data_IF_790443452501
#
_entry.id   IF_790443452501
#
_cell.length_a   1.000
_cell.length_b   1.000
_cell.length_c   1.000
_cell.angle_alpha   90.00
_cell.angle_beta   90.00
_cell.angle_gamma   90.00
#
_symmetry.space_group_name_H-M   'P 1'
#
loop_
_entity.id
_entity.type
_entity.pdbx_description
1 polymer ?
#
# COMPACT_ATOMS: atom_id res chain seq x y z
N UNK A 1 -5.26 -15.12 -27.88
CA UNK A 1 -3.60 -15.02 -27.27
C UNK A 1 -3.28 -13.41 -26.83
N UNK A 2 -3.57 -13.47 -25.33
CA UNK A 2 -3.09 -12.69 -24.61
C UNK A 2 -1.42 -12.49 -24.30
N UNK A 3 -1.34 -11.20 -24.57
CA UNK A 3 -0.17 -10.42 -24.39
C UNK A 3 0.21 -10.96 -22.88
N UNK A 4 1.16 -11.47 -22.50
CA UNK A 4 1.64 -11.74 -21.05
C UNK A 4 2.36 -11.08 -20.72
N UNK A 5 1.75 -9.60 -19.86
CA UNK A 5 2.41 -8.94 -19.55
C UNK A 5 3.75 -9.34 -18.20
N UNK A 6 5.00 -8.57 -18.44
CA UNK A 6 6.38 -8.95 -17.55
C UNK A 6 5.97 -8.70 -16.58
N UNK A 7 6.39 -9.47 -15.62
CA UNK A 7 6.82 -9.10 -14.13
C UNK A 7 8.12 -7.96 -14.07
N UNK A 8 7.66 -7.18 -13.66
CA UNK A 8 8.71 -5.61 -13.38
C UNK A 8 9.59 -6.44 -12.49
N UNK A 9 10.35 -5.06 -12.11
CA UNK A 9 10.91 -5.63 -10.84
C UNK A 9 10.64 -4.83 -9.71
N UNK A 10 11.48 -6.19 -9.01
CA UNK A 10 10.87 -6.23 -7.37
C UNK A 10 12.18 -5.83 -6.14
N UNK A 11 11.26 -5.26 -5.68
CA UNK A 11 12.31 -4.47 -4.41
C UNK A 11 12.29 -5.91 -3.10
N UNK A 12 13.44 -5.72 -3.08
CA UNK A 12 13.91 -7.00 -1.96
C UNK A 12 14.55 -6.28 -0.62
N UNK A 13 15.37 -5.38 -0.98
CA UNK A 13 16.37 -5.22 -0.20
C UNK A 13 16.40 -2.89 0.24
N UNK A 14 16.78 -2.75 0.57
CA UNK A 14 17.83 -1.27 1.22
C UNK A 14 18.35 -0.73 -0.01
N UNK A 15 18.91 -1.58 -0.67
CA UNK A 15 19.81 -1.31 -1.83
C UNK A 15 19.53 -1.19 -3.16
N UNK A 16 18.00 -1.98 -3.11
CA UNK A 16 16.81 -1.98 -4.38
C UNK A 16 16.31 -0.44 -4.29
N UNK A 17 16.29 0.20 -3.07
CA UNK A 17 15.19 1.62 -2.65
C UNK A 17 16.45 2.40 -3.25
N UNK A 18 17.84 2.94 -2.67
CA UNK A 18 18.45 3.33 -2.70
C UNK A 18 19.12 3.32 -4.71
N UNK A 19 18.99 2.69 -5.42
CA UNK A 19 18.89 2.95 -6.87
C UNK A 19 17.73 3.49 -7.40
N UNK A 20 16.54 2.84 -7.03
CA UNK A 20 15.29 3.43 -7.64
C UNK A 20 15.33 5.54 -6.88
N UNK A 21 15.89 5.37 -6.01
CA UNK A 21 16.26 6.84 -5.51
C UNK A 21 16.88 7.43 -5.94
N UNK A 22 17.94 7.04 -6.23
CA UNK A 22 19.06 7.31 -7.38
C UNK A 22 18.71 7.55 -8.78
N UNK A 23 17.82 6.89 -9.45
CA UNK A 23 17.86 7.46 -10.62
C UNK A 23 16.54 8.18 -10.31
N UNK A 24 15.66 8.01 -9.78
CA UNK A 24 14.87 9.41 -9.13
C UNK A 24 15.27 10.94 -9.51
N UNK A 25 15.89 11.14 -8.53
CA UNK A 25 17.12 12.27 -8.17
C UNK A 25 17.86 12.43 -9.31
N UNK A 26 18.69 11.75 -10.24
CA UNK A 26 18.75 12.16 -11.60
C UNK A 26 18.46 12.67 -12.60
N UNK A 27 17.06 12.44 -12.09
CA UNK A 27 16.08 12.57 -13.65
C UNK A 27 14.59 13.84 -12.95
N UNK A 28 14.67 14.44 -12.13
CA UNK A 28 13.41 15.19 -10.90
C UNK A 28 14.56 15.62 -9.90
N UNK A 29 15.70 17.03 -10.07
CA UNK A 29 15.95 17.65 -9.16
C UNK A 29 15.12 17.71 -8.18
N UNK A 30 13.60 17.70 -7.91
CA UNK A 30 12.93 17.65 -6.81
C UNK A 30 13.05 16.67 -5.64
N UNK A 31 13.02 15.62 -6.58
CA UNK A 31 13.40 14.30 -5.64
C UNK A 31 14.87 14.55 -5.04
N UNK A 32 15.97 14.79 -5.78
CA UNK A 32 17.17 15.45 -4.72
C UNK A 32 16.88 15.97 -3.50
N UNK A 33 16.61 17.50 -3.64
CA UNK A 33 16.50 18.28 -2.73
C UNK A 33 15.34 17.92 -2.04
N UNK A 34 14.41 16.73 -1.64
CA UNK A 34 13.30 15.36 -0.82
C UNK A 34 14.09 15.25 0.30
N UNK A 35 14.97 14.53 -0.60
CA UNK A 35 15.94 13.43 -0.05
C UNK A 35 17.33 14.10 0.81
N UNK A 36 17.73 15.02 0.35
CA UNK A 36 18.37 15.96 0.77
C UNK A 36 17.83 15.84 2.34
N UNK A 37 16.35 16.49 2.59
CA UNK A 37 15.63 16.55 3.86
C UNK A 37 14.95 15.22 4.95
N UNK A 38 14.92 13.95 3.57
CA UNK A 38 14.59 13.30 4.52
C UNK A 38 15.32 12.12 4.46
N UNK A 39 16.75 12.17 4.74
CA UNK A 39 17.73 11.02 4.48
C UNK A 39 17.21 9.86 3.79
N UNK A 40 17.81 8.57 4.35
CA UNK A 40 17.23 7.17 3.70
C UNK A 40 15.97 7.15 4.17
N UNK A 41 15.82 6.28 3.12
CA UNK A 41 14.12 5.62 2.99
C UNK A 41 13.61 4.56 3.65
N UNK A 42 12.67 3.96 3.92
CA UNK A 42 12.85 3.06 4.24
C UNK A 42 12.41 1.66 3.55
N UNK A 43 12.61 0.25 3.66
CA UNK A 43 12.39 -0.59 2.83
C UNK A 43 10.86 -0.95 3.05
N UNK A 44 10.17 -1.18 3.54
CA UNK A 44 8.81 -1.27 4.23
C UNK A 44 8.25 -2.76 3.56
N UNK A 45 8.68 -3.61 3.16
CA UNK A 45 8.40 -4.92 2.48
C UNK A 45 7.78 -5.47 3.91
N UNK A 46 6.60 -6.24 4.14
CA UNK A 46 5.81 -7.18 4.37
C UNK A 46 5.48 -8.73 3.81
N UNK A 47 5.61 -9.62 4.02
CA UNK A 47 4.84 -10.82 3.86
C UNK A 47 3.69 -10.65 3.37
N UNK A 48 3.32 -11.39 1.96
CA UNK A 48 2.44 -11.49 1.26
C UNK A 48 1.65 -12.55 1.69
N UNK A 49 0.33 -12.42 1.14
CA UNK A 49 -0.94 -13.42 1.28
C UNK A 49 -2.25 -12.70 1.96
N UNK A 50 -2.90 -13.89 2.65
CA UNK A 50 -4.42 -13.27 3.39
C UNK A 50 -4.14 -12.78 4.65
N UNK A 51 -2.93 -12.69 5.33
CA UNK A 51 -2.59 -11.44 6.63
C UNK A 51 -2.22 -10.15 6.14
N UNK A 52 -1.74 -9.96 5.27
CA UNK A 52 -1.56 -8.58 4.61
C UNK A 52 -2.80 -7.75 4.03
N UNK A 53 -3.78 -8.79 3.28
CA UNK A 53 -5.35 -7.82 3.00
C UNK A 53 -5.68 -8.09 4.29
N UNK A 54 -6.13 -9.42 5.12
CA UNK A 54 -7.17 -8.97 6.47
C UNK A 54 -6.04 -7.41 7.14
N UNK A 55 -4.96 -7.67 7.59
CA UNK A 55 -4.40 -6.09 8.29
C UNK A 55 -4.96 -4.87 7.40
N UNK A 56 -4.94 -4.89 6.05
CA UNK A 56 -5.59 -3.89 5.85
C UNK A 56 -7.05 -3.43 5.66
N UNK A 57 -8.19 -4.53 5.79
CA UNK A 57 -9.39 -4.50 5.77
C UNK A 57 -9.71 -4.08 7.49
N UNK A 58 -8.83 -4.74 8.73
CA UNK A 58 -9.00 -3.74 10.10
C UNK A 58 -8.47 -2.66 9.94
N UNK A 59 -7.91 -2.15 9.34
CA UNK A 59 -7.15 -1.12 9.88
C UNK A 59 -8.05 0.50 8.67
N UNK A 60 -9.24 -0.09 7.99
CA UNK A 60 -10.13 0.65 7.32
C UNK A 60 -10.83 1.60 8.46
N UNK A 61 -10.75 2.91 8.19
CA UNK A 61 -11.35 4.41 9.03
C UNK A 61 -11.58 3.56 11.04
N UNK A 62 -10.10 3.27 10.99
CA UNK A 62 -10.05 3.45 12.55
C UNK A 62 -8.26 3.82 12.93
N UNK A 63 -7.89 4.17 13.58
CA UNK A 63 -6.76 4.42 14.39
C UNK A 63 -6.21 3.31 14.08
N UNK A 64 -4.34 3.36 14.03
CA UNK A 64 -3.30 2.52 14.26
C UNK A 64 -3.47 1.59 15.56
N UNK A 65 -3.97 2.28 16.62
CA UNK A 65 -4.18 1.61 18.22
C UNK A 65 -5.18 0.63 18.31
N UNK A 66 -7.00 1.27 17.75
CA UNK A 66 -7.87 0.63 17.45
C UNK A 66 -7.57 -0.44 16.48
N UNK A 67 -6.62 -0.78 15.38
CA UNK A 67 -6.83 -2.26 14.38
C UNK A 67 -4.94 -2.45 15.23
N UNK A 68 -4.74 -2.45 15.71
CA UNK A 68 -3.88 -2.80 16.62
C UNK A 68 -4.44 -4.27 17.72
N UNK A 69 -5.66 -3.57 18.50
CA UNK A 69 -5.91 -4.10 19.60
C UNK A 69 -7.19 -5.04 18.84
N UNK A 70 -7.67 -4.92 17.84
CA UNK A 70 -8.78 -5.89 17.05
C UNK A 70 -7.61 -7.21 16.61
N UNK A 71 -6.56 -6.94 15.89
CA UNK A 71 -5.22 -7.46 14.90
C UNK A 71 -5.25 -8.83 16.59
N UNK A 72 -4.94 -7.91 17.93
CA UNK A 72 -4.36 -8.46 19.02
C UNK A 72 -5.35 -9.71 19.29
N UNK A 73 -6.78 -9.23 19.48
CA UNK A 73 -7.62 -9.86 19.80
C UNK A 73 -8.39 -11.31 18.67
N UNK A 74 -7.88 -11.03 17.13
CA UNK A 74 -7.88 -11.89 16.20
C UNK A 74 -6.61 -12.94 16.66
N UNK A 75 -5.97 -12.68 16.63
CA UNK A 75 -4.67 -13.71 17.21
C UNK A 75 -4.74 -14.50 18.40
N UNK A 76 -5.03 -14.06 19.83
CA UNK A 76 -5.50 -14.25 20.56
C UNK A 76 -6.94 -15.54 20.72
N UNK A 77 -7.79 -15.52 19.63
CA UNK A 77 -8.41 -15.99 19.43
C UNK A 77 -8.26 -17.37 18.56
N UNK A 78 -7.10 -16.89 17.57
CA UNK A 78 -6.44 -18.65 16.44
C UNK A 78 -7.52 -17.88 15.24
N UNK A 79 -7.70 -16.75 15.08
CA UNK A 79 -8.34 -16.47 13.73
C UNK A 79 -7.46 -14.93 12.52
N UNK A 80 -6.40 -16.10 12.47
CA UNK A 80 -5.43 -14.71 11.63
C UNK A 80 -4.84 -15.40 10.39
N UNK A 81 -5.29 -17.07 10.65
CA UNK A 81 -5.08 -18.19 9.11
C UNK A 81 -6.66 -17.92 8.34
N UNK A 82 -6.38 -17.87 7.15
CA UNK A 82 -7.43 -17.84 6.00
C UNK A 82 -8.60 -18.77 6.45
N UNK A 83 -8.08 -20.36 6.45
CA UNK A 83 -9.05 -21.39 6.58
C UNK A 83 -10.08 -20.86 7.72
N UNK A 84 -9.30 -20.44 9.00
CA UNK A 84 -10.16 -20.30 10.34
C UNK A 84 -10.78 -18.94 10.27
N UNK A 85 -10.42 -18.05 9.54
CA UNK A 85 -11.46 -16.98 8.94
C UNK A 85 -13.08 -17.01 8.31
N UNK A 86 -12.23 -17.90 7.12
CA UNK A 86 -13.71 -18.35 6.53
C UNK A 86 -14.58 -19.28 7.24
N UNK A 87 -13.76 -20.12 8.49
CA UNK A 87 -14.89 -21.13 8.97
C UNK A 87 -15.48 -20.52 10.58
N UNK A 88 -14.82 -19.09 10.85
CA UNK A 88 -15.91 -18.74 12.54
C UNK A 88 -16.63 -17.76 11.63
N UNK A 89 -17.74 -18.10 12.75
CA UNK A 89 -19.14 -17.69 12.87
C UNK A 89 -18.86 -15.77 12.65
N UNK A 90 -20.25 -15.08 12.48
CA UNK A 90 -20.03 -13.95 12.48
C UNK A 90 -19.85 -13.12 13.85
N UNK A 91 -20.64 -13.64 14.88
CA UNK A 91 -20.31 -13.40 17.02
C UNK A 91 -19.03 -13.65 17.40
N UNK A 92 -17.87 -14.90 16.39
CA UNK A 92 -16.86 -14.79 16.95
C UNK A 92 -15.67 -13.77 16.10
N UNK A 93 -16.22 -13.04 15.03
CA UNK A 93 -15.14 -11.91 14.61
C UNK A 93 -16.00 -10.87 15.29
N UNK A 94 -17.19 -10.51 15.55
CA UNK A 94 -17.90 -9.54 16.10
C UNK A 94 -17.09 -9.83 17.57
N UNK A 95 -16.70 -10.87 18.47
CA UNK A 95 -16.29 -10.64 19.72
C UNK A 95 -14.53 -9.82 19.81
N UNK A 96 -14.06 -10.30 18.54
CA UNK A 96 -12.94 -9.49 18.69
C UNK A 96 -12.80 -8.58 17.92
N UNK A 97 -14.03 -7.37 17.83
CA UNK A 97 -13.99 -6.37 17.66
C UNK A 97 -14.16 -5.77 16.04
N UNK A 98 -14.57 -6.57 15.14
CA UNK A 98 -14.86 -6.42 13.93
C UNK A 98 -16.14 -5.50 13.66
N UNK A 99 -16.41 -4.66 12.56
CA UNK A 99 -17.51 -4.11 12.49
C UNK A 99 -18.48 -5.37 11.72
N UNK A 100 -19.75 -4.67 11.36
CA UNK A 100 -20.60 -5.54 10.28
C UNK A 100 -19.91 -5.77 9.11
N UNK A 101 -19.59 -4.71 8.26
CA UNK A 101 -18.68 -4.74 7.21
C UNK A 101 -17.67 -5.21 7.56
N UNK A 102 -16.46 -5.22 8.32
CA UNK A 102 -15.21 -5.79 8.40
C UNK A 102 -15.26 -7.00 8.17
N UNK A 103 -16.52 -7.63 9.20
CA UNK A 103 -16.12 -9.26 9.37
C UNK A 103 -16.75 -9.57 7.66
N UNK A 104 -18.11 -8.81 7.17
CA UNK A 104 -18.32 -9.34 5.67
C UNK A 104 -17.20 -9.52 4.49
N UNK A 105 -16.26 -8.34 4.42
CA UNK A 105 -15.23 -8.09 4.26
C UNK A 105 -13.76 -9.18 4.17
N UNK A 106 -13.57 -9.14 5.55
CA UNK A 106 -12.72 -10.59 6.15
C UNK A 106 -12.98 -11.87 5.62
N UNK A 107 -14.39 -12.07 6.20
CA UNK A 107 -14.96 -13.32 5.81
C UNK A 107 -14.92 -13.71 3.98
N UNK A 108 -15.36 -12.91 3.35
CA UNK A 108 -15.67 -12.79 2.11
C UNK A 108 -14.33 -12.48 1.41
N UNK A 109 -12.67 -11.98 1.61
CA UNK A 109 -11.48 -12.46 1.44
C UNK A 109 -11.23 -14.03 1.65
N UNK A 110 -11.06 -14.55 2.99
CA UNK A 110 -11.28 -15.57 3.02
C UNK A 110 -11.68 -16.70 2.55
N UNK A 111 -12.92 -16.81 2.27
CA UNK A 111 -13.55 -17.38 1.50
C UNK A 111 -13.69 -17.58 0.10
N UNK A 112 -13.17 -16.42 -0.53
CA UNK A 112 -12.96 -16.12 -1.98
C UNK A 112 -11.63 -17.07 -2.92
N UNK A 113 -10.69 -18.18 -1.64
CA UNK A 113 -9.74 -18.75 -2.14
C UNK A 113 -8.79 -18.43 -2.96
N UNK A 114 -8.12 -17.21 -2.45
CA UNK A 114 -7.09 -16.56 -4.04
C UNK A 114 -6.08 -17.01 -3.91
N UNK A 115 -5.33 -17.26 -5.24
CA UNK A 115 -4.15 -17.76 -5.56
C UNK A 115 -2.98 -17.04 -5.07
N UNK A 116 -2.82 -16.75 -4.03
CA UNK A 116 -1.91 -15.74 -3.31
C UNK A 116 -0.13 -16.10 -4.20
N UNK A 117 0.15 -16.99 -4.36
CA UNK A 117 1.18 -17.36 -5.25
C UNK A 117 1.24 -17.06 -6.20
N UNK A 118 -0.18 -17.35 -7.47
CA UNK A 118 -0.05 -17.21 -8.18
C UNK A 118 -0.17 -15.48 -8.85
N UNK A 119 -0.28 -14.60 -7.80
CA UNK A 119 -0.54 -13.44 -7.87
C UNK A 119 1.15 -12.85 -8.08
N UNK A 120 2.28 -13.50 -7.69
CA UNK A 120 3.33 -13.13 -7.86
C UNK A 120 4.04 -13.00 -9.13
N UNK A 121 3.22 -14.20 -9.92
CA UNK A 121 3.44 -14.57 -11.51
C UNK A 121 3.05 -13.71 -12.54
N UNK A 122 1.98 -12.64 -11.61
CA UNK A 122 0.92 -11.55 -12.76
C UNK A 122 1.63 -9.74 -12.63
N UNK A 123 1.47 -9.74 -13.75
CA UNK A 123 1.47 -8.33 -14.06
C UNK A 123 1.35 -7.48 -13.01
N UNK A 124 1.74 -5.76 -12.83
CA UNK A 124 1.28 -4.91 -12.10
C UNK A 124 -0.50 -4.62 -11.88
N UNK A 125 -0.77 -4.67 -13.34
CA UNK A 125 -2.04 -4.12 -13.89
C UNK A 125 -3.39 -5.29 -13.66
N UNK A 126 -2.79 -6.63 -13.10
CA UNK A 126 -3.69 -7.43 -13.80
C UNK A 126 -3.52 -8.04 -12.02
N UNK A 127 -2.55 -7.96 -11.24
CA UNK A 127 -2.27 -8.08 -9.80
C UNK A 127 -3.64 -7.14 -9.19
N UNK A 128 -3.37 -5.65 -9.16
CA UNK A 128 -4.77 -5.12 -9.14
C UNK A 128 -5.90 -5.54 -9.44
N UNK A 129 -6.32 -5.89 -11.05
CA UNK A 129 -7.48 -6.07 -11.10
C UNK A 129 -7.69 -7.33 -9.89
N UNK A 130 -7.33 -8.21 -9.68
CA UNK A 130 -8.17 -9.67 -8.84
C UNK A 130 -8.07 -8.94 -7.75
N UNK A 131 -7.12 -8.05 -6.99
CA UNK A 131 -7.58 -7.71 -5.54
C UNK A 131 -8.55 -6.90 -5.82
N UNK A 132 -8.74 -5.85 -6.50
CA UNK A 132 -9.83 -5.23 -6.79
C UNK A 132 -11.20 -6.20 -6.79
N UNK A 133 -11.36 -6.95 -7.29
CA UNK A 133 -12.56 -7.83 -7.85
C UNK A 133 -12.80 -8.76 -5.96
N UNK A 134 -12.44 -8.63 -5.10
CA UNK A 134 -12.53 -8.81 -3.98
C UNK A 134 -13.28 -7.88 -3.24
N UNK A 135 -14.77 -8.62 -2.05
CA UNK A 135 -15.33 -7.35 -1.71
C UNK A 135 -14.58 -6.94 -0.62
N UNK A 136 -14.77 -5.42 -0.29
CA UNK A 136 -13.63 -4.83 0.32
C UNK A 136 -12.50 -4.05 0.12
N UNK A 137 -12.02 -4.31 -1.23
CA UNK A 137 -10.90 -4.31 -1.57
C UNK A 137 -10.56 -3.25 -2.35
N UNK A 138 -10.56 -2.10 -2.61
CA UNK A 138 -10.43 -0.69 -2.98
C UNK A 138 -8.85 -1.23 -4.13
N UNK A 139 -9.24 0.00 -4.93
CA UNK A 139 -7.82 0.26 -5.22
C UNK A 139 -6.44 0.79 -5.05
N UNK A 140 -6.68 2.09 -3.97
CA UNK A 140 -5.77 2.01 -2.81
C UNK A 140 -5.02 0.83 -2.28
N UNK A 141 -6.03 0.32 -1.43
CA UNK A 141 -5.26 -1.41 -0.93
C UNK A 141 -4.91 -2.33 -1.75
N UNK A 142 -5.21 -2.48 -3.05
CA UNK A 142 -5.00 -3.48 -4.11
C UNK A 142 -3.19 -2.72 -4.37
N UNK A 143 -3.49 -1.57 -4.36
CA UNK A 143 -2.05 -0.86 -5.33
C UNK A 143 -1.06 -0.58 -4.06
N UNK A 144 -1.04 -1.14 -2.68
CA UNK A 144 -0.40 -0.90 -1.43
C UNK A 144 0.41 -1.93 -1.19
N UNK A 145 -0.60 -3.24 -1.32
CA UNK A 145 -0.53 -4.80 -1.24
C UNK A 145 0.55 -5.24 -2.27
N UNK A 146 0.33 -4.47 -3.76
CA UNK A 146 1.73 -4.47 -4.66
C UNK A 146 2.83 -4.18 -4.43
N UNK A 147 2.32 -2.72 -3.91
CA UNK A 147 3.89 -2.27 -3.54
C UNK A 147 4.72 -2.98 -2.15
N UNK A 148 3.90 -3.53 -1.45
CA UNK A 148 4.75 -3.93 0.19
C UNK A 148 4.67 -5.22 0.00
N UNK A 149 3.67 -6.04 0.23
CA UNK A 149 3.24 -7.63 -0.08
C UNK A 149 4.02 -8.03 -0.97
N UNK A 150 3.98 -7.34 -2.40
CA UNK A 150 4.66 -8.06 -3.44
C UNK A 150 6.03 -7.46 -4.17
N UNK A 151 6.41 -6.00 -3.64
CA UNK A 151 7.77 -5.55 -4.06
C UNK A 151 7.71 -4.88 -4.86
N UNK A 152 6.30 -4.80 -5.59
CA UNK A 152 6.44 -4.21 -7.06
C UNK A 152 7.00 -2.65 -6.97
N UNK A 153 8.13 -2.82 -7.83
CA UNK A 153 8.58 -1.43 -7.80
C UNK A 153 7.92 -0.08 -8.71
N UNK A 154 7.52 -0.54 -9.55
CA UNK A 154 6.51 0.66 -10.40
C UNK A 154 5.20 0.46 -10.32
N UNK A 155 4.74 0.28 -8.99
CA UNK A 155 3.14 0.19 -8.33
C UNK A 155 3.44 1.96 -7.37
N UNK A 156 2.09 2.12 -7.85
CA UNK A 156 1.81 3.63 -7.19
C UNK A 156 0.30 4.00 -6.77
N UNK A 157 0.74 4.85 -5.62
CA UNK A 157 -1.16 4.54 -4.79
C UNK A 157 -1.61 5.95 -5.23
N UNK A 158 -1.63 6.83 -6.38
CA UNK A 158 -2.44 8.35 -6.33
C UNK A 158 -3.64 8.42 -5.93
N UNK A 159 -4.06 7.23 -5.30
CA UNK A 159 -5.29 7.71 -4.25
C UNK A 159 -5.21 8.33 -2.84
N UNK A 160 -3.94 8.22 -2.91
CA UNK A 160 -2.95 8.48 -1.06
C UNK A 160 -3.01 10.09 -0.67
N UNK A 161 -3.87 10.25 0.37
CA UNK A 161 -4.34 12.17 0.73
C UNK A 161 -2.71 12.21 0.94
N UNK A 162 -1.89 11.48 1.57
CA UNK A 162 -0.40 11.81 2.13
C UNK A 162 0.53 12.26 0.66
N UNK A 163 0.30 11.54 -0.23
CA UNK A 163 1.00 11.28 -1.71
C UNK A 163 0.62 12.64 -2.32
N UNK A 164 -0.31 12.37 -2.37
CA UNK A 164 -1.35 13.88 -3.33
C UNK A 164 -0.48 15.17 -2.43
N UNK A 165 -0.86 15.37 -1.16
CA UNK A 165 -0.56 16.43 -0.19
C UNK A 165 1.14 16.81 -0.45
N UNK A 166 1.54 15.83 -0.42
CA UNK A 166 3.47 16.06 -0.34
C UNK A 166 3.54 16.20 -2.18
N UNK A 167 2.65 15.95 -3.31
CA UNK A 167 3.25 16.46 -4.16
C UNK A 167 2.81 17.28 -4.58
N UNK A 168 1.58 17.96 -4.15
CA UNK A 168 1.73 19.44 -4.05
C UNK A 168 2.38 20.45 -3.92
N UNK A 169 2.93 20.12 -2.55
CA UNK A 169 3.96 20.83 -1.60
C UNK A 169 5.55 20.85 -2.59
N UNK A 170 5.85 19.41 -3.05
CA UNK A 170 7.18 19.42 -3.33
C UNK A 170 7.32 19.61 -5.13
N UNK A 171 6.18 19.82 -5.99
CA UNK A 171 6.25 19.71 -7.16
C UNK A 171 5.55 21.53 -7.18
N UNK A 172 4.99 22.59 -6.18
CA UNK A 172 4.65 23.53 -5.90
C UNK A 172 3.13 24.00 -6.83
N UNK A 173 2.35 23.09 -6.70
CA UNK A 173 1.07 22.74 -7.57
C UNK A 173 0.38 23.55 -6.96
N UNK A 174 -0.79 24.34 -7.39
CA UNK A 174 -1.79 25.48 -7.03
C UNK A 174 -2.49 24.76 -6.59
N UNK A 175 -2.64 23.61 -6.30
CA UNK A 175 -4.18 22.92 -5.19
C UNK A 175 -3.55 21.17 -5.41
N UNK A 176 -3.85 20.71 -4.64
CA UNK A 176 -3.64 18.67 -4.19
C UNK A 176 -4.35 18.66 -5.78
N UNK A 177 -3.67 17.53 -5.89
CA UNK A 177 -3.90 17.06 -7.09
C UNK A 177 -4.99 15.30 -6.99
N UNK A 178 -5.67 15.60 -7.77
CA UNK A 178 -6.90 14.78 -7.56
C UNK A 178 -6.16 13.00 -8.01
N UNK A 179 -6.71 11.96 -7.87
CA UNK A 179 -6.02 10.72 -8.41
C UNK A 179 -5.68 10.60 -9.55
N UNK A 180 -6.05 11.26 -10.53
CA UNK A 180 -6.36 10.96 -12.29
C UNK A 180 -5.17 11.93 -12.21
N UNK A 181 -4.99 12.90 -11.65
CA UNK A 181 -4.01 14.25 -11.94
C UNK A 181 -2.17 13.79 -11.58
N UNK A 182 -2.98 13.11 -10.08
CA UNK A 182 -1.23 12.44 -9.60
C UNK A 182 -0.89 11.61 -10.19
N UNK A 183 -1.50 10.44 -11.04
CA UNK A 183 -1.49 9.33 -11.46
C UNK A 183 -0.62 10.05 -13.04
N UNK A 184 -1.06 10.71 -13.57
CA UNK A 184 -0.64 10.97 -15.01
C UNK A 184 1.10 11.83 -14.71
N UNK A 185 1.23 12.66 -13.39
CA UNK A 185 2.08 13.00 -12.95
C UNK A 185 3.44 11.62 -12.71
N UNK A 186 2.65 11.11 -12.13
CA UNK A 186 3.65 9.99 -11.37
C UNK A 186 4.10 8.84 -12.93
N UNK A 187 3.50 9.18 -14.28
CA UNK A 187 3.77 8.22 -15.32
C UNK A 187 5.26 8.26 -15.62
N UNK A 188 5.75 9.57 -15.36
CA UNK A 188 7.42 9.91 -15.57
C UNK A 188 8.12 9.07 -14.77
N UNK A 189 7.79 9.19 -13.38
CA UNK A 189 8.58 8.24 -12.48
C UNK A 189 9.05 6.71 -12.46
N UNK A 190 8.32 6.03 -13.71
CA UNK A 190 8.98 4.79 -14.06
C UNK A 190 9.74 4.28 -14.69
N UNK A 191 10.47 3.75 -14.29
CA UNK A 191 9.88 2.09 -13.43
C UNK A 191 10.04 2.20 -11.81
N UNK A 192 10.32 3.38 -11.11
CA UNK A 192 10.38 3.37 -9.83
C UNK A 192 9.29 4.29 -9.27
N UNK A 193 8.44 3.78 -9.61
CA UNK A 193 6.85 4.69 -8.98
C UNK A 193 6.67 4.37 -7.24
N UNK A 194 7.00 3.36 -7.35
CA UNK A 194 6.95 2.58 -5.42
C UNK A 194 7.87 3.46 -4.87
N UNK A 195 9.19 4.01 -5.66
CA UNK A 195 10.06 4.52 -4.48
C UNK A 195 9.91 5.91 -4.47
N UNK A 196 9.11 6.58 -5.50
CA UNK A 196 8.41 7.66 -5.40
C UNK A 196 7.78 8.19 -4.89
N UNK A 197 6.94 6.70 -4.35
CA UNK A 197 6.12 7.21 -3.30
C UNK A 197 6.44 7.06 -2.15
N UNK A 198 7.65 6.37 -1.75
CA UNK A 198 8.68 6.50 -0.59
C UNK A 198 8.95 7.44 -0.50
N UNK A 199 9.58 8.15 -1.11
CA UNK A 199 10.31 9.55 -1.20
C UNK A 199 9.32 10.66 -0.44
N UNK A 200 7.44 11.06 -1.34
CA UNK A 200 6.59 11.33 -1.12
C UNK A 200 6.02 11.50 0.66
N UNK A 201 5.75 10.29 0.67
CA UNK A 201 5.58 10.26 2.49
C UNK A 201 6.48 10.69 3.00
N UNK A 202 7.72 10.22 2.95
CA UNK A 202 9.10 10.67 3.98
C UNK A 202 8.94 12.55 3.77
N UNK A 203 8.92 12.92 3.07
CA UNK A 203 8.69 14.40 2.22
C UNK A 203 7.52 14.62 3.08
N UNK A 204 6.45 13.88 2.89
CA UNK A 204 4.89 14.47 3.79
C UNK A 204 5.04 14.51 4.78
N UNK A 205 5.94 13.66 5.87
CA UNK A 205 6.20 13.72 7.20
C UNK A 205 7.03 15.03 7.54
N UNK A 206 8.12 15.29 7.04
CA UNK A 206 8.85 16.31 6.96
C UNK A 206 7.90 17.87 7.05
N UNK A 207 7.41 18.12 6.27
CA UNK A 207 6.53 18.97 5.63
C UNK A 207 4.97 18.92 7.34
N UNK A 208 4.66 18.47 7.82
CA UNK A 208 3.95 18.02 8.83
C UNK A 208 4.41 18.78 9.53
N UNK A 209 6.16 18.31 10.03
CA UNK A 209 6.79 18.30 11.85
C UNK A 209 6.96 20.04 11.66
N UNK A 210 7.39 20.34 10.37
CA UNK A 210 7.65 21.93 9.86
C UNK A 210 6.40 22.95 10.36
N UNK A 211 5.12 22.43 9.71
CA UNK A 211 3.63 22.71 10.01
C UNK A 211 3.03 22.64 11.52
N UNK A 212 4.00 22.13 12.23
CA UNK A 212 3.56 22.08 13.59
C UNK A 212 2.71 20.79 14.13
N UNK A 213 2.42 20.07 13.40
CA UNK A 213 1.73 19.33 13.62
C UNK A 213 1.85 17.82 14.01
N UNK A 214 2.71 17.76 14.88
CA UNK A 214 3.47 16.57 15.50
C UNK A 214 3.97 17.55 17.04
N UNK A 215 2.88 17.78 17.56
CA UNK A 215 2.89 18.53 19.03
C UNK A 215 2.47 17.13 20.09
#
# INVERSE_FOLDING_TARGET
AGQGGVVGRIIHTDADVAEGAEWLASREPRFAAALALTGALPLRRRDDGFGALLDAIIGQQVSTASARAILARLAAAGLTDEALVAAASDDDLRACGLSRQKIRYAGGVARAGLDYAGLRGLPDDQVVAVLVALPGIGRWTAEIYAMFALGRADVFAPGDLALQEAARGLFALPARPDEKALRALAADWSPWRSVAARILWAYYRVMRQRDGVFG
#
